data_IF_021203179788
#
_entry.id   IF_021203179788
#
_cell.length_a   1.000
_cell.length_b   1.000
_cell.length_c   1.000
_cell.angle_alpha   90.00
_cell.angle_beta   90.00
_cell.angle_gamma   90.00
#
_symmetry.space_group_name_H-M   'P 1'
#
loop_
_entity.id
_entity.type
_entity.pdbx_description
1 polymer ?
#
# COMPACT_ATOMS: atom_id res chain seq x y z
N UNK A 1 -0.29 21.00 21.33
CA UNK A 1 0.64 19.98 20.19
C UNK A 1 -0.09 18.27 20.29
N UNK A 2 -0.93 18.35 19.41
CA UNK A 2 -1.67 16.82 19.39
C UNK A 2 -0.65 15.28 19.43
N UNK A 3 -0.50 14.69 20.17
CA UNK A 3 0.91 13.32 19.88
C UNK A 3 0.36 12.53 18.80
N UNK A 4 1.58 12.37 18.36
CA UNK A 4 1.49 11.73 16.77
C UNK A 4 0.97 10.29 16.91
N UNK A 5 0.72 9.93 17.98
CA UNK A 5 0.46 8.56 18.21
C UNK A 5 -1.43 8.62 18.38
N UNK A 6 -1.97 9.99 18.68
CA UNK A 6 -3.26 10.14 18.35
C UNK A 6 -3.64 9.87 16.51
N UNK A 7 -2.49 10.40 15.91
CA UNK A 7 -2.70 10.44 14.54
C UNK A 7 -2.48 8.90 13.71
N UNK A 8 -1.36 8.36 14.25
CA UNK A 8 -0.98 7.28 13.90
C UNK A 8 -2.62 6.29 14.12
N UNK A 9 -3.23 6.12 15.31
CA UNK A 9 -4.42 5.64 15.74
C UNK A 9 -5.56 6.13 14.73
N UNK A 10 -5.66 7.60 14.32
CA UNK A 10 -6.67 7.74 13.70
C UNK A 10 -6.95 6.95 12.10
N UNK A 11 -5.62 6.83 11.45
CA UNK A 11 -5.21 6.51 10.12
C UNK A 11 -5.21 4.94 10.50
N UNK A 12 -4.83 4.38 11.57
CA UNK A 12 -5.18 2.56 11.67
C UNK A 12 -6.84 2.75 11.52
N UNK A 13 -7.37 3.52 12.11
CA UNK A 13 -8.60 3.30 12.76
C UNK A 13 -9.54 3.44 11.63
N UNK A 14 -9.05 4.43 10.61
CA UNK A 14 -9.83 4.97 8.92
C UNK A 14 -9.05 3.86 8.20
N UNK A 15 -7.98 2.77 8.44
CA UNK A 15 -7.78 1.61 7.28
C UNK A 15 -9.05 0.96 8.02
N UNK A 16 -8.97 0.41 9.26
CA UNK A 16 -9.85 -0.57 9.61
C UNK A 16 -11.19 -0.44 9.60
N UNK A 17 -11.60 0.82 9.44
CA UNK A 17 -13.22 0.93 8.93
C UNK A 17 -13.57 0.78 7.33
N UNK A 18 -12.49 1.58 6.34
CA UNK A 18 -12.60 1.27 5.49
C UNK A 18 -12.36 -0.49 4.55
N UNK A 19 -11.97 -1.36 5.66
CA UNK A 19 -11.64 -2.44 5.23
C UNK A 19 -13.22 -3.52 5.76
N UNK A 20 -13.46 -2.84 6.35
CA UNK A 20 -15.43 -3.19 7.08
C UNK A 20 -16.39 -2.39 6.21
N UNK A 21 -16.67 -1.52 5.90
CA UNK A 21 -17.13 -1.29 4.71
C UNK A 21 -16.83 -2.24 3.18
N UNK A 22 -15.66 -2.37 2.95
CA UNK A 22 -15.34 -3.45 1.62
C UNK A 22 -15.59 -4.63 1.84
N UNK A 23 -15.38 -5.53 2.67
CA UNK A 23 -15.71 -6.64 2.86
C UNK A 23 -17.69 -6.63 3.16
N UNK A 24 -18.21 -5.25 4.10
CA UNK A 24 -19.57 -5.60 3.78
C UNK A 24 -20.08 -5.03 2.44
N UNK A 25 -19.74 -4.12 1.65
CA UNK A 25 -20.43 -3.91 0.47
C UNK A 25 -19.20 -4.09 -0.60
N UNK A 26 -19.19 -5.73 -1.16
CA UNK A 26 -17.85 -5.17 -1.88
C UNK A 26 -18.54 -5.12 -3.84
N UNK A 27 -19.67 -4.74 -3.92
CA UNK A 27 -20.46 -4.26 -5.20
C UNK A 27 -19.91 -2.91 -5.63
N UNK A 28 -19.21 -3.04 -6.79
CA UNK A 28 -17.89 -2.14 -7.62
C UNK A 28 -16.75 -1.95 -7.02
N UNK A 29 -16.24 -3.26 -6.36
CA UNK A 29 -15.17 -3.74 -6.72
C UNK A 29 -14.50 -3.76 -8.35
N UNK A 30 -13.73 -2.91 -8.78
CA UNK A 30 -12.67 -3.46 -10.06
C UNK A 30 -11.70 -4.34 -9.89
N UNK A 31 -11.41 -5.07 -8.69
CA UNK A 31 -10.47 -5.24 -8.26
C UNK A 31 -10.78 -6.80 -7.50
N UNK A 32 -9.96 -8.12 -7.32
CA UNK A 32 -10.31 -8.98 -6.16
C UNK A 32 -10.57 -8.31 -4.66
N UNK A 33 -11.25 -8.77 -3.90
CA UNK A 33 -11.19 -8.36 -2.74
C UNK A 33 -9.62 -8.39 -1.80
N UNK A 34 -8.90 -9.39 -1.96
CA UNK A 34 -7.81 -9.26 -1.39
C UNK A 34 -6.79 -8.39 -1.57
N UNK A 35 -7.16 -7.95 -2.90
CA UNK A 35 -6.19 -6.70 -3.39
C UNK A 35 -6.57 -5.14 -2.86
N UNK A 36 -8.28 -5.29 -2.91
CA UNK A 36 -8.49 -4.27 -2.14
C UNK A 36 -8.38 -3.77 -0.14
N UNK A 37 -8.29 -5.08 -0.02
CA UNK A 37 -7.97 -5.31 1.80
C UNK A 37 -6.69 -5.44 1.73
N UNK A 38 -5.66 -5.23 0.64
CA UNK A 38 -4.22 -5.13 0.93
C UNK A 38 -3.77 -3.38 0.84
N UNK A 39 -4.69 -2.95 0.24
CA UNK A 39 -4.15 -1.81 -0.49
C UNK A 39 -4.91 -1.01 1.03
N UNK A 40 -6.20 -1.55 1.97
CA UNK A 40 -6.60 -0.47 3.06
C UNK A 40 -5.70 -1.06 4.12
N UNK A 41 -4.91 -2.54 4.19
CA UNK A 41 -3.66 -2.41 5.10
C UNK A 41 -2.57 -1.94 5.21
N UNK A 42 -2.27 -1.08 4.09
CA UNK A 42 -0.99 0.33 4.00
C UNK A 42 -1.41 0.95 5.11
N UNK A 43 -2.56 1.45 5.03
CA UNK A 43 -3.34 2.79 6.19
C UNK A 43 -2.99 2.23 7.79
N UNK A 44 -3.42 0.84 7.77
CA UNK A 44 -3.59 0.20 9.04
C UNK A 44 -1.49 -0.25 9.61
N UNK A 45 -0.82 -0.39 8.49
CA UNK A 45 0.49 -0.58 9.08
C UNK A 45 1.03 0.48 8.78
N UNK A 46 0.57 1.36 8.35
CA UNK A 46 1.04 3.24 8.53
C UNK A 46 0.71 4.08 9.46
N UNK A 47 -0.19 3.54 10.22
CA UNK A 47 -0.75 3.97 11.80
C UNK A 47 0.04 3.41 12.62
N UNK A 48 0.51 2.03 12.55
CA UNK A 48 0.84 1.34 13.29
C UNK A 48 2.73 1.51 13.16
N UNK A 49 2.92 2.03 12.31
CA UNK A 49 4.72 2.43 12.25
C UNK A 49 4.63 3.51 12.77
N UNK A 50 3.26 4.64 12.89
CA UNK A 50 3.74 5.86 13.58
C UNK A 50 3.66 5.86 14.98
N UNK A 51 2.37 4.46 15.98
CA UNK A 51 2.99 4.50 17.05
C UNK A 51 3.78 3.83 17.52
N UNK A 52 4.30 2.49 16.70
CA UNK A 52 5.31 2.25 16.91
C UNK A 52 7.06 2.73 17.20
N UNK A 53 6.92 3.86 16.33
CA UNK A 53 8.07 5.07 16.45
C UNK A 53 8.05 5.70 17.91
N UNK A 54 6.89 5.79 18.19
CA UNK A 54 6.71 6.69 19.39
C UNK A 54 7.12 5.65 20.69
N UNK A 55 6.74 4.83 20.45
CA UNK A 55 6.79 3.52 21.86
C UNK A 55 8.24 3.13 22.10
N UNK A 56 9.11 3.47 21.00
CA UNK A 56 10.11 2.90 21.30
C UNK A 56 10.24 1.23 21.11
N UNK A 57 9.03 0.71 19.84
CA UNK A 57 8.91 -0.61 20.16
C UNK A 57 9.34 -1.16 18.78
N UNK A 58 11.03 -1.37 18.58
CA UNK A 58 11.54 -1.64 17.61
C UNK A 58 10.98 -2.87 16.49
N UNK A 59 10.54 -3.89 17.35
CA UNK A 59 10.24 -5.26 16.44
C UNK A 59 8.99 -4.74 15.94
N UNK A 60 7.99 -4.29 16.62
CA UNK A 60 6.72 -3.54 16.30
C UNK A 60 6.63 -2.86 14.84
N UNK A 61 7.21 -0.99 15.09
CA UNK A 61 7.98 -0.99 13.95
C UNK A 61 8.38 -1.17 12.79
N UNK A 62 9.56 -2.57 12.65
CA UNK A 62 9.78 -3.06 11.86
C UNK A 62 8.93 -4.02 10.96
N UNK A 63 8.18 -5.10 11.96
CA UNK A 63 7.02 -5.68 11.29
C UNK A 63 5.75 -4.44 10.73
N UNK A 64 5.87 -3.42 11.32
CA UNK A 64 4.23 -2.49 10.99
C UNK A 64 5.31 -1.96 9.47
N UNK A 65 6.69 -1.75 9.23
CA UNK A 65 7.14 -1.01 7.58
C UNK A 65 7.47 -2.36 6.82
N UNK A 66 7.84 -3.46 7.26
CA UNK A 66 7.26 -4.54 6.59
C UNK A 66 5.84 -4.97 6.08
N UNK A 67 4.82 -4.57 6.57
CA UNK A 67 3.29 -4.95 6.48
C UNK A 67 2.95 -3.85 5.50
N UNK A 68 3.16 -2.44 5.94
CA UNK A 68 3.12 -1.47 4.70
C UNK A 68 3.75 -1.48 3.85
N UNK A 69 5.01 -1.98 3.14
CA UNK A 69 5.56 -2.13 2.26
C UNK A 69 5.12 -3.54 1.27
N UNK A 70 4.87 -4.85 2.20
CA UNK A 70 3.99 -6.02 1.47
C UNK A 70 2.58 -5.16 0.74
N UNK A 71 2.09 -4.67 1.91
CA UNK A 71 0.58 -3.72 1.13
C UNK A 71 0.52 -2.71 0.19
N UNK A 72 2.27 -2.48 -0.01
CA UNK A 72 2.05 -1.15 -1.05
C UNK A 72 2.71 -1.82 -2.07
N UNK A 73 3.24 -3.23 -2.04
CA UNK A 73 3.62 -4.01 -3.19
C UNK A 73 2.56 -5.06 -3.97
N UNK A 74 1.32 -5.09 -2.98
CA UNK A 74 0.84 -6.31 -3.76
C UNK A 74 -0.58 -5.55 -4.94
N UNK A 75 -1.37 -4.53 -4.83
CA UNK A 75 -1.42 -3.97 -5.74
C UNK A 75 -1.03 -3.87 -7.38
N UNK A 76 0.34 -3.02 -7.26
CA UNK A 76 0.77 -2.90 -8.18
C UNK A 76 1.21 -4.33 -8.99
N UNK A 77 1.90 -5.11 -7.83
CA UNK A 77 2.11 -6.12 -8.37
C UNK A 77 1.40 -7.34 -9.21
N UNK A 78 -0.16 -7.20 -8.77
CA UNK A 78 -1.33 -7.72 -9.19
C UNK A 78 -1.80 -7.09 -10.40
N UNK A 79 -1.52 -5.48 -10.86
CA UNK A 79 -1.82 -4.76 -12.14
C UNK A 79 -1.13 -5.39 -12.72
N UNK A 80 0.43 -5.51 -12.61
CA UNK A 80 1.41 -5.93 -13.85
C UNK A 80 1.27 -7.47 -14.27
N UNK A 81 1.17 -8.24 -13.07
CA UNK A 81 1.52 -10.03 -13.74
C UNK A 81 0.66 -10.57 -13.61
N UNK A 82 -1.00 -9.71 -13.18
CA UNK A 82 -2.16 -10.64 -13.21
C UNK A 82 -2.76 -10.37 -14.29
N UNK A 83 -3.29 -11.80 -14.51
CA UNK A 83 -4.10 -11.88 -15.71
C UNK A 83 -5.38 -11.26 -16.57
N UNK A 84 -5.52 -11.19 -17.66
CA UNK A 84 -6.63 -10.60 -18.37
C UNK A 84 -6.28 -8.86 -18.47
N UNK A 85 -7.05 -8.66 -19.51
CA UNK A 85 -6.92 -6.93 -20.18
C UNK A 85 -7.42 -6.36 -18.67
N UNK A 86 -5.85 -5.13 -18.46
CA UNK A 86 -6.66 -4.31 -17.87
C UNK A 86 -6.46 -2.74 -18.10
N UNK A 87 -7.84 -2.25 -17.92
CA UNK A 87 -8.34 -0.93 -18.57
C UNK A 87 -7.59 -0.04 -17.41
N UNK A 88 -6.60 0.85 -17.46
CA UNK A 88 -5.91 1.76 -16.78
C UNK A 88 -6.44 3.59 -17.44
N UNK A 89 -7.04 4.09 -16.36
CA UNK A 89 -7.72 5.54 -17.26
C UNK A 89 -6.40 6.37 -16.73
N UNK A 90 -5.64 6.73 -17.41
CA UNK A 90 -4.57 7.88 -17.14
C UNK A 90 -4.91 8.61 -17.02
N UNK A 91 -4.49 9.48 -15.90
CA UNK A 91 -5.14 10.71 -15.54
C UNK A 91 -4.04 11.66 -16.08
N UNK A 92 -3.98 12.75 -17.22
CA UNK A 92 -3.06 13.45 -16.84
C UNK A 92 -3.93 14.77 -16.36
N UNK A 93 -3.69 14.81 -15.35
CA UNK A 93 -3.89 16.15 -14.65
C UNK A 93 -3.21 16.38 -13.21
N UNK A 94 -2.59 17.51 -12.96
CA UNK A 94 -1.78 18.26 -12.18
C UNK A 94 -2.61 18.42 -11.11
N UNK A 95 -3.09 17.56 -9.87
CA UNK A 95 -3.32 17.80 -8.76
C UNK A 95 -5.46 16.60 -8.71
N UNK A 96 -4.58 15.52 -9.49
CA UNK A 96 -6.18 14.46 -8.99
C UNK A 96 -7.27 14.52 -9.88
N UNK A 97 -7.75 15.31 -10.55
CA UNK A 97 -8.74 15.46 -11.71
C UNK A 97 -8.27 15.12 -13.31
N UNK A 98 -8.13 14.09 -13.39
CA UNK A 98 -7.37 13.68 -14.64
C UNK A 98 -8.62 13.60 -15.53
N UNK A 99 -8.23 14.05 -17.02
CA UNK A 99 -9.03 13.83 -17.89
C UNK A 99 -8.94 12.04 -18.20
N UNK A 100 -9.55 11.32 -18.29
CA UNK A 100 -9.64 9.98 -18.34
C UNK A 100 -9.19 9.20 -19.77
N UNK A 101 -7.45 9.19 -20.02
CA UNK A 101 -7.12 8.78 -21.24
C UNK A 101 -7.21 7.60 -21.14
N UNK A 102 -8.07 6.61 -22.12
CA UNK A 102 -7.44 5.26 -21.98
C UNK A 102 -5.93 5.08 -22.27
N UNK A 103 -5.11 4.27 -21.18
CA UNK A 103 -3.76 3.83 -21.26
C UNK A 103 -4.10 3.06 -22.29
N UNK A 104 -2.82 2.15 -22.96
CA UNK A 104 -2.76 1.06 -23.50
C UNK A 104 -2.39 -0.11 -22.35
N UNK A 105 -2.57 -1.68 -22.65
CA UNK A 105 -2.98 -2.34 -21.26
C UNK A 105 -0.92 -2.65 -21.32
N UNK A 106 -0.42 -2.90 -21.98
CA UNK A 106 1.35 -2.60 -22.02
C UNK A 106 1.71 -1.45 -20.83
N UNK A 107 1.49 -0.22 -21.42
CA UNK A 107 2.37 1.02 -20.70
C UNK A 107 1.37 0.80 -19.21
N UNK A 108 0.55 0.84 -19.22
CA UNK A 108 -0.37 0.25 -17.71
C UNK A 108 0.41 -0.29 -16.67
N UNK A 109 0.53 -1.71 -17.55
CA UNK A 109 1.56 -2.85 -16.68
C UNK A 109 2.93 -2.40 -16.50
N UNK A 110 3.00 -2.15 -17.67
CA UNK A 110 4.70 -1.55 -17.81
C UNK A 110 5.27 -0.31 -16.14
N UNK A 111 4.20 0.90 -16.05
CA UNK A 111 4.09 1.64 -15.05
C UNK A 111 3.79 1.19 -13.44
N UNK A 112 2.98 0.38 -13.42
CA UNK A 112 2.63 -0.42 -12.46
C UNK A 112 3.66 -1.43 -11.92
N UNK A 113 4.09 -2.36 -13.01
CA UNK A 113 5.37 -3.33 -12.86
C UNK A 113 6.47 -2.50 -12.22
N UNK A 114 7.13 -0.95 -12.84
CA UNK A 114 8.15 -0.76 -12.51
C UNK A 114 8.05 0.26 -10.86
N UNK A 115 7.12 0.64 -10.87
CA UNK A 115 6.75 0.67 -9.30
C UNK A 115 6.51 -0.41 -8.00
N UNK A 116 5.80 -1.41 -8.64
CA UNK A 116 6.28 -2.78 -7.95
C UNK A 116 7.70 -3.41 -7.89
N UNK A 117 8.52 -3.23 -8.93
CA UNK A 117 9.92 -3.56 -8.74
C UNK A 117 10.68 -2.38 -7.73
N UNK A 118 10.29 -1.47 -7.41
CA UNK A 118 10.94 -0.22 -6.49
C UNK A 118 10.25 -0.71 -5.01
N UNK A 119 8.94 -0.97 -5.20
CA UNK A 119 8.70 -1.14 -3.41
C UNK A 119 9.46 -2.44 -3.28
N UNK A 120 9.34 -3.54 -4.16
CA UNK A 120 10.07 -4.84 -4.06
C UNK A 120 11.34 -5.10 -3.42
N UNK A 121 12.22 -3.92 -4.31
CA UNK A 121 13.94 -3.59 -3.88
C UNK A 121 14.31 -3.05 -2.60
N UNK A 122 13.05 -1.80 -2.02
CA UNK A 122 13.28 -1.21 -0.84
C UNK A 122 12.51 -2.60 0.24
N UNK A 123 11.86 -3.36 -0.05
CA UNK A 123 11.61 -4.42 1.02
C UNK A 123 12.25 -5.36 1.01
N UNK A 124 12.99 -6.02 -0.06
CA UNK A 124 14.42 -7.06 -0.28
C UNK A 124 15.57 -6.30 1.07
N UNK A 125 15.72 -4.93 0.44
CA UNK A 125 16.46 -4.18 0.96
C UNK A 125 16.50 -3.98 2.75
N UNK A 126 15.61 -4.19 2.96
CA UNK A 126 15.08 -3.85 4.28
C UNK A 126 14.85 -4.98 5.29
N UNK A 127 14.57 -5.97 4.60
CA UNK A 127 14.61 -7.60 5.26
C UNK A 127 15.87 -7.93 5.17
N UNK A 128 16.83 -7.69 4.50
CA UNK A 128 18.23 -8.00 4.30
C UNK A 128 19.16 -7.33 5.45
N UNK A 129 19.09 -6.11 5.69
CA UNK A 129 19.52 -5.79 7.07
C UNK A 129 18.60 -5.89 7.90
N UNK A 130 17.64 -6.05 7.81
CA UNK A 130 17.07 -6.52 9.60
C UNK A 130 17.61 -7.75 9.57
N UNK A 131 17.73 -8.52 8.61
CA UNK A 131 18.33 -9.99 8.81
C UNK A 131 19.68 -10.08 9.23
N UNK A 132 20.61 -9.03 8.72
CA UNK A 132 21.74 -9.18 9.02
C UNK A 132 21.94 -8.33 10.59
N UNK A 133 21.03 -7.72 11.62
CA UNK A 133 20.98 -7.25 12.61
C UNK A 133 21.60 -5.71 12.60
N UNK A 134 21.57 -5.19 11.51
CA UNK A 134 22.30 -3.74 11.25
C UNK A 134 21.25 -2.79 12.30
N UNK A 135 21.44 -1.58 12.91
CA UNK A 135 21.14 -0.73 13.04
C UNK A 135 20.02 -0.13 11.95
N UNK A 136 19.37 -0.03 11.82
CA UNK A 136 17.26 0.75 10.54
C UNK A 136 18.25 2.21 11.54
#
# INVERSE_FOLDING_TARGET
MKSKTSLGLAIAALGVALGVLIVRHPEGLRAPLWVALAAVGAFVAAGLVIVADEGGARRLHRLAVSGLLLAMLTPPAWIALGEGPRVCVGGIGLGGAGIGVGVPDFACRAGFGLGAAIVALMLAGFLYNWARGKPM
#
